data_IF_311703449244
#
_entry.id   IF_311703449244
#
_cell.length_a   1.000
_cell.length_b   1.000
_cell.length_c   1.000
_cell.angle_alpha   90.00
_cell.angle_beta   90.00
_cell.angle_gamma   90.00
#
_symmetry.space_group_name_H-M   'P 1'
#
loop_
_entity.id
_entity.type
_entity.pdbx_description
1 polymer ?
#
# COMPACT_ATOMS: atom_id res chain seq x y z
N UNK A 1 8.30 12.23 4.92
CA UNK A 1 9.25 10.88 5.26
C UNK A 1 8.42 9.99 4.37
N UNK A 2 9.41 8.76 3.89
CA UNK A 2 9.16 7.42 3.45
C UNK A 2 9.37 6.37 4.45
N UNK A 3 8.38 5.82 4.25
CA UNK A 3 8.18 4.46 5.37
C UNK A 3 8.34 3.44 4.42
N UNK A 4 9.39 2.78 4.35
CA UNK A 4 9.55 1.58 3.71
C UNK A 4 10.41 0.32 4.08
N UNK A 5 10.81 0.29 5.81
CA UNK A 5 11.03 -0.84 5.81
C UNK A 5 9.68 -1.10 6.85
N UNK A 6 9.85 -2.52 7.10
CA UNK A 6 9.16 -2.99 8.40
C UNK A 6 9.20 -2.56 9.55
N UNK A 7 10.50 -2.11 10.13
CA UNK A 7 10.87 -1.60 11.26
C UNK A 7 10.46 -0.48 11.10
N UNK A 8 10.46 0.55 10.33
CA UNK A 8 9.64 1.97 9.97
C UNK A 8 8.13 1.56 9.93
N UNK A 9 7.85 0.69 9.19
CA UNK A 9 6.25 1.01 9.37
C UNK A 9 5.64 0.83 11.19
N UNK A 10 6.68 -0.67 11.88
CA UNK A 10 6.36 -0.29 13.05
C UNK A 10 6.81 0.61 14.47
N UNK A 11 7.43 1.90 13.75
CA UNK A 11 7.59 2.84 14.59
C UNK A 11 7.33 3.96 13.81
N UNK A 12 6.03 3.72 12.95
CA UNK A 12 5.56 5.10 12.24
C UNK A 12 4.81 6.03 13.43
N UNK A 13 4.76 5.59 14.52
CA UNK A 13 4.27 6.80 15.84
C UNK A 13 5.67 8.00 15.96
N UNK A 14 6.85 6.87 16.36
CA UNK A 14 8.29 7.97 16.57
C UNK A 14 8.43 9.24 15.00
N UNK A 15 8.23 8.43 13.88
CA UNK A 15 8.29 8.63 12.81
C UNK A 15 7.31 10.31 12.40
N UNK A 16 6.12 10.07 12.62
CA UNK A 16 5.02 10.63 12.95
C UNK A 16 5.14 12.11 13.59
N UNK A 17 6.01 12.17 14.89
CA UNK A 17 6.10 13.47 15.50
C UNK A 17 6.42 14.51 14.90
N UNK A 18 7.80 13.99 14.09
CA UNK A 18 8.38 14.85 13.38
C UNK A 18 8.38 15.00 11.86
N UNK A 19 7.25 14.43 11.39
CA UNK A 19 6.93 14.90 10.00
C UNK A 19 5.38 15.34 9.39
N UNK A 20 5.54 16.02 8.74
CA UNK A 20 4.28 16.54 7.98
C UNK A 20 3.41 15.58 7.38
N UNK A 21 4.08 14.27 6.68
CA UNK A 21 3.71 13.39 5.96
C UNK A 21 3.89 12.35 5.89
N UNK A 22 3.67 11.06 6.01
CA UNK A 22 4.48 9.88 5.82
C UNK A 22 3.90 8.83 4.59
N UNK A 23 4.68 9.08 3.61
CA UNK A 23 4.39 8.13 2.36
C UNK A 23 4.79 6.57 2.52
N UNK A 24 4.28 5.39 2.46
CA UNK A 24 4.46 3.96 2.39
C UNK A 24 5.36 4.00 1.35
N UNK A 25 6.54 3.09 1.23
CA UNK A 25 7.34 2.85 -0.19
C UNK A 25 6.98 1.11 0.00
N UNK A 26 5.94 0.93 -0.77
CA UNK A 26 4.79 -0.45 -0.75
C UNK A 26 6.04 -1.49 -1.93
N UNK A 27 6.73 -1.06 -3.04
CA UNK A 27 7.67 -2.10 -3.44
C UNK A 27 8.60 -2.98 -2.39
N UNK A 28 9.28 -1.61 -1.47
CA UNK A 28 10.39 -1.87 -0.73
C UNK A 28 9.55 -2.95 0.38
N UNK A 29 8.34 -2.37 0.96
CA UNK A 29 8.46 -2.93 1.88
C UNK A 29 7.80 -4.49 1.43
N UNK A 30 7.45 -4.76 0.49
CA UNK A 30 7.05 -6.21 -0.18
C UNK A 30 8.30 -7.07 -0.29
N UNK A 31 10.01 -5.86 -0.65
CA UNK A 31 10.75 -6.70 -0.83
C UNK A 31 11.27 -7.37 0.71
N UNK A 32 11.52 -6.33 1.74
CA UNK A 32 11.73 -6.78 2.56
C UNK A 32 10.57 -7.44 3.61
N UNK A 33 9.48 -7.43 3.51
CA UNK A 33 8.37 -8.51 4.16
C UNK A 33 8.48 -10.03 3.75
N UNK A 34 8.89 -10.00 2.50
CA UNK A 34 8.92 -11.62 1.78
C UNK A 34 11.05 -11.51 1.45
N UNK A 35 11.52 -11.07 1.86
CA UNK A 35 13.15 -11.27 2.08
C UNK A 35 13.05 -11.57 0.36
N UNK A 36 12.54 -11.03 -0.59
CA UNK A 36 13.08 -10.92 -2.09
C UNK A 36 13.33 -9.62 -2.47
N UNK A 37 14.58 -10.14 -3.18
CA UNK A 37 14.72 -8.51 -4.41
C UNK A 37 14.19 -8.93 -5.05
N UNK A 38 13.24 -7.60 -5.92
CA UNK A 38 12.43 -7.42 -6.75
C UNK A 38 13.46 -7.85 -8.29
N UNK A 39 14.73 -7.20 -8.24
CA UNK A 39 15.25 -7.33 -9.50
C UNK A 39 15.73 -9.40 -9.44
N UNK A 40 15.77 -9.68 -8.34
CA UNK A 40 15.74 -11.13 -8.70
C UNK A 40 14.15 -12.12 -8.85
N UNK A 41 13.48 -11.15 -8.73
CA UNK A 41 11.95 -11.88 -8.64
C UNK A 41 11.55 -12.40 -10.09
N UNK A 42 12.06 -11.61 -11.10
CA UNK A 42 11.75 -11.65 -12.39
C UNK A 42 12.19 -12.89 -12.89
N UNK A 43 13.38 -13.67 -12.67
CA UNK A 43 13.52 -15.34 -13.00
C UNK A 43 12.49 -16.40 -11.89
N UNK A 44 11.49 -15.93 -11.09
CA UNK A 44 10.87 -17.36 -10.96
C UNK A 44 9.88 -17.29 -10.36
N UNK A 45 9.43 -15.52 -10.87
CA UNK A 45 7.73 -14.86 -10.01
C UNK A 45 7.21 -15.75 -11.10
N UNK A 46 7.20 -15.84 -12.41
CA UNK A 46 6.08 -15.98 -13.18
C UNK A 46 5.64 -17.81 -12.70
N UNK A 47 6.86 -19.01 -12.55
CA UNK A 47 6.43 -20.45 -12.32
C UNK A 47 6.06 -20.15 -10.78
N UNK A 48 5.78 -19.38 -10.25
CA UNK A 48 5.72 -19.45 -8.60
C UNK A 48 4.07 -18.90 -8.74
N UNK A 49 3.98 -18.03 -10.08
CA UNK A 49 2.05 -18.02 -9.63
C UNK A 49 1.59 -19.05 -10.73
N UNK A 50 2.26 -19.92 -11.62
CA UNK A 50 2.04 -20.63 -12.76
C UNK A 50 1.94 -21.74 -11.50
N UNK A 51 2.34 -22.18 -10.80
CA UNK A 51 2.53 -23.56 -10.05
C UNK A 51 1.78 -23.00 -8.94
N UNK A 52 0.92 -21.83 -8.64
CA UNK A 52 0.12 -21.71 -7.56
C UNK A 52 1.21 -21.54 -5.87
N UNK A 53 1.83 -21.12 -6.47
CA UNK A 53 2.78 -20.77 -5.20
C UNK A 53 1.92 -19.27 -4.60
N UNK A 54 2.31 -18.42 -5.53
CA UNK A 54 1.32 -17.09 -5.31
C UNK A 54 0.22 -16.88 -6.40
N UNK A 55 -1.11 -16.25 -5.52
CA UNK A 55 -2.48 -16.09 -6.69
C UNK A 55 -1.67 -15.23 -7.92
N UNK A 56 -0.84 -14.26 -7.37
CA UNK A 56 -0.76 -13.21 -8.39
C UNK A 56 0.98 -12.22 -7.62
N UNK A 57 1.57 -12.01 -8.62
CA UNK A 57 2.74 -11.50 -8.67
C UNK A 57 2.39 -9.48 -7.24
N UNK A 58 3.37 -9.76 -5.91
CA UNK A 58 3.50 -8.89 -4.51
C UNK A 58 3.92 -8.24 -5.18
N UNK A 59 4.65 -7.97 -6.21
CA UNK A 59 5.35 -6.51 -6.56
C UNK A 59 4.01 -6.13 -7.49
N UNK A 60 2.78 -6.77 -8.25
CA UNK A 60 1.99 -5.77 -8.83
C UNK A 60 0.86 -5.67 -8.30
N UNK A 61 0.24 -6.34 -7.10
CA UNK A 61 -0.76 -6.41 -6.50
C UNK A 61 -0.21 -6.79 -5.36
N UNK A 62 -1.01 -5.53 -3.94
CA UNK A 62 -0.48 -5.57 -2.88
C UNK A 62 -0.74 -6.94 -2.49
N UNK A 63 -0.29 -7.19 -1.01
CA UNK A 63 0.01 -8.54 -0.63
C UNK A 63 -0.46 -7.84 0.97
N UNK A 64 -2.04 -8.16 0.88
CA UNK A 64 -3.26 -7.25 1.99
C UNK A 64 -2.79 -8.35 3.28
N UNK A 65 -2.57 -9.80 3.23
CA UNK A 65 -2.23 -10.47 4.75
C UNK A 65 -0.72 -9.85 5.00
N UNK A 66 0.02 -9.56 4.64
CA UNK A 66 1.44 -9.20 5.33
C UNK A 66 1.87 -7.82 5.15
N UNK A 67 2.12 -7.44 3.70
CA UNK A 67 2.22 -5.75 3.50
C UNK A 67 0.88 -4.71 4.01
N UNK A 68 0.05 -5.07 3.75
CA UNK A 68 -1.36 -4.74 4.16
C UNK A 68 -1.69 -4.25 5.37
N UNK A 69 -0.62 -5.72 6.51
CA UNK A 69 -0.90 -5.81 7.77
C UNK A 69 -0.37 -4.78 8.33
N UNK A 70 1.24 -4.12 8.17
CA UNK A 70 2.34 -3.38 8.17
C UNK A 70 1.66 -2.26 8.14
N UNK A 71 1.14 -1.84 6.71
CA UNK A 71 1.28 -0.63 6.12
C UNK A 71 -0.53 0.09 7.57
N UNK A 72 -1.29 -0.81 7.66
CA UNK A 72 -2.37 -0.73 8.77
C UNK A 72 -2.25 -0.59 9.97
N UNK A 73 -0.96 -1.42 10.23
CA UNK A 73 -0.29 -0.88 11.61
C UNK A 73 0.36 0.66 11.56
N UNK A 74 0.99 0.76 10.42
CA UNK A 74 1.85 2.12 10.35
C UNK A 74 0.60 3.16 10.18
N UNK A 75 -0.21 3.10 9.77
CA UNK A 75 -1.38 3.99 9.62
C UNK A 75 -1.96 4.78 11.09
N UNK A 76 -2.31 3.40 12.17
CA UNK A 76 -3.13 3.61 12.92
C UNK A 76 -1.75 3.99 14.46
N UNK A 77 -0.28 3.60 14.27
CA UNK A 77 0.07 4.54 15.22
C UNK A 77 0.52 5.83 14.80
N UNK A 78 1.01 6.06 13.57
CA UNK A 78 0.83 7.35 13.08
C UNK A 78 -0.71 8.50 13.35
N UNK A 79 -1.73 7.95 13.39
CA UNK A 79 -2.97 8.90 13.50
C UNK A 79 -2.91 8.73 14.94
N UNK A 80 -2.11 7.80 15.91
CA UNK A 80 -2.60 8.11 17.01
C UNK A 80 -1.91 8.57 18.13
N UNK A 81 -0.76 9.60 17.22
CA UNK A 81 0.31 10.40 17.80
C UNK A 81 -0.01 11.99 16.76
N UNK A 82 -0.55 11.69 15.51
CA UNK A 82 -0.82 12.92 15.05
C UNK A 82 -1.90 12.57 13.95
N UNK A 83 -3.26 12.66 14.48
CA UNK A 83 -4.08 13.00 14.18
C UNK A 83 -4.45 13.20 12.50
N UNK A 84 -4.15 14.38 12.37
CA UNK A 84 -4.05 15.15 10.98
C UNK A 84 -3.15 14.87 10.37
N UNK A 85 -2.08 13.47 10.58
CA UNK A 85 -1.31 13.62 9.30
C UNK A 85 -1.28 13.18 8.05
N UNK A 86 -0.57 13.54 6.83
CA UNK A 86 -1.15 13.04 5.54
C UNK A 86 -0.51 11.62 5.28
N UNK A 87 -1.04 10.85 4.75
CA UNK A 87 -0.63 9.01 4.67
C UNK A 87 -1.00 8.60 3.38
N UNK A 88 0.00 8.17 2.79
CA UNK A 88 -0.18 7.90 1.14
C UNK A 88 0.92 6.77 0.86
N UNK A 89 0.14 5.80 -0.20
CA UNK A 89 1.19 4.96 -0.97
C UNK A 89 2.60 5.67 -2.04
N UNK A 90 3.52 5.19 -2.10
CA UNK A 90 3.97 5.07 -3.51
C UNK A 90 4.55 3.76 -3.91
N UNK A 91 4.86 3.42 -5.17
CA UNK A 91 4.89 2.30 -6.02
C UNK A 91 4.12 1.88 -6.78
N UNK A 92 4.19 0.80 -7.60
CA UNK A 92 3.17 0.27 -8.37
C UNK A 92 1.81 -0.49 -8.08
N UNK A 93 1.61 -0.62 -6.72
CA UNK A 93 0.38 -0.80 -6.06
C UNK A 93 -0.68 0.52 -6.15
N UNK A 94 0.08 1.46 -5.97
CA UNK A 94 -0.85 2.92 -6.22
C UNK A 94 -1.52 2.82 -7.59
N UNK A 95 -1.60 2.07 -8.87
CA UNK A 95 -2.36 1.76 -9.39
C UNK A 95 -2.98 0.87 -10.01
N UNK A 96 -3.15 -0.28 -8.86
CA UNK A 96 -4.09 -1.74 -8.57
C UNK A 96 -5.39 -0.88 -8.23
N UNK A 97 -6.56 -1.19 -8.53
CA UNK A 97 -7.81 -0.31 -8.47
C UNK A 97 -7.87 -1.52 -6.56
N UNK A 98 -7.32 -2.95 -6.71
CA UNK A 98 -7.54 -3.77 -5.44
C UNK A 98 -7.17 -3.19 -4.60
N UNK A 99 -5.76 -2.79 -4.69
CA UNK A 99 -5.02 -1.80 -3.50
C UNK A 99 -5.43 -0.38 -3.53
N UNK A 100 -5.81 0.11 -3.93
CA UNK A 100 -6.41 1.46 -3.89
C UNK A 100 -7.48 1.28 -3.30
N UNK A 101 -8.74 -0.23 -2.93
CA UNK A 101 -10.02 0.40 -2.28
C UNK A 101 -8.90 -0.32 -0.73
N UNK A 102 -8.01 -0.95 -0.66
CA UNK A 102 -7.62 -1.40 0.64
C UNK A 102 -7.21 0.67 1.36
N UNK A 103 -5.95 0.87 0.53
CA UNK A 103 -5.47 2.13 1.09
C UNK A 103 -6.90 3.03 1.28
N UNK A 104 -7.70 2.91 0.85
CA UNK A 104 -9.08 3.85 1.14
C UNK A 104 -9.63 3.14 3.06
N UNK A 105 -10.07 1.81 2.67
CA UNK A 105 -10.41 1.62 4.12
C UNK A 105 -9.20 1.25 4.86
N UNK A 106 -8.17 1.12 4.96
CA UNK A 106 -6.77 1.55 6.33
C UNK A 106 -7.09 3.75 6.45
N UNK A 107 -7.75 4.15 5.91
CA UNK A 107 -8.09 5.36 5.76
C UNK A 107 -6.20 6.17 5.16
N UNK A 108 -5.90 5.89 4.39
CA UNK A 108 -4.92 6.96 3.61
C UNK A 108 -5.39 7.57 2.75
N UNK A 109 -4.92 9.21 2.52
CA UNK A 109 -5.38 10.59 2.17
C UNK A 109 -5.34 10.15 0.56
N UNK A 110 -3.83 9.98 0.23
CA UNK A 110 -4.06 9.52 -0.93
C UNK A 110 -3.14 8.37 -1.57
N UNK A 111 -2.63 8.16 -3.09
CA UNK A 111 -2.02 6.72 -3.81
C UNK A 111 -1.38 7.91 -4.40
N UNK A 112 0.28 7.33 -4.96
CA UNK A 112 0.95 7.94 -5.99
C UNK A 112 0.78 6.72 -6.52
N UNK A 113 0.66 6.89 -7.95
CA UNK A 113 1.34 6.23 -9.04
C UNK A 113 1.76 6.35 -9.93
N UNK A 114 2.31 5.70 -11.38
CA UNK A 114 3.00 6.01 -12.55
C UNK A 114 1.93 7.10 -13.70
N UNK A 115 2.36 8.37 -14.34
CA UNK A 115 1.50 8.53 -14.74
C UNK A 115 0.62 7.84 -15.13
N UNK A 116 0.88 6.87 -16.40
CA UNK A 116 -0.09 5.99 -17.01
C UNK A 116 -1.18 5.62 -16.50
N UNK A 117 -0.61 5.50 -15.18
CA UNK A 117 -1.84 4.52 -14.29
C UNK A 117 -2.46 5.40 -13.60
N UNK A 118 -2.38 7.23 -13.69
CA UNK A 118 -3.11 7.79 -13.74
C UNK A 118 -5.54 8.13 -13.52
N UNK A 119 -5.70 8.05 -14.90
CA UNK A 119 -6.60 7.67 -15.26
C UNK A 119 -7.48 6.17 -14.32
N UNK A 120 -6.68 4.94 -14.67
CA UNK A 120 -6.93 4.02 -13.89
C UNK A 120 -7.20 4.44 -12.47
N UNK A 121 -6.52 5.06 -11.99
CA UNK A 121 -5.99 4.79 -10.11
C UNK A 121 -7.76 5.99 -9.93
N UNK A 122 -8.08 6.91 -10.63
CA UNK A 122 -8.93 7.94 -10.71
C UNK A 122 -10.08 7.09 -10.94
N UNK A 123 -10.46 6.52 -11.96
CA UNK A 123 -11.48 5.51 -12.15
C UNK A 123 -12.14 4.71 -10.50
N UNK A 124 -11.01 4.05 -10.48
CA UNK A 124 -11.11 3.26 -9.22
C UNK A 124 -11.32 3.93 -8.21
N UNK A 125 -11.14 4.89 -7.37
CA UNK A 125 -11.44 5.60 -6.36
C UNK A 125 -12.66 6.47 -6.72
N UNK A 126 -13.47 6.95 -8.04
CA UNK A 126 -14.02 7.71 -8.21
C UNK A 126 -15.54 6.30 -8.38
N UNK A 127 -15.04 5.02 -8.58
CA UNK A 127 -16.42 4.00 -8.26
C UNK A 127 -16.65 3.31 -6.62
N UNK A 128 -14.96 3.64 -6.25
CA UNK A 128 -15.38 3.20 -4.80
C UNK A 128 -15.85 4.23 -3.72
N UNK A 129 -16.06 5.79 -4.26
CA UNK A 129 -16.77 6.87 -3.74
C UNK A 129 -18.27 6.39 -4.08
N UNK A 130 -18.89 5.95 -5.01
CA UNK A 130 -19.79 5.96 -5.51
C UNK A 130 -20.71 4.87 -5.07
N UNK A 131 -19.82 3.20 -4.49
CA UNK A 131 -20.30 2.11 -3.86
C UNK A 131 -20.71 2.94 -2.49
N UNK A 132 -19.50 3.80 -1.37
CA UNK A 132 -19.85 4.29 -0.33
C UNK A 132 -21.11 4.74 -0.24
N UNK A 133 -21.43 5.64 -1.13
CA UNK A 133 -22.76 6.44 -1.09
C UNK A 133 -23.86 5.28 -1.38
N UNK A 134 -23.96 4.27 -1.91
CA UNK A 134 -24.75 3.39 -1.94
C UNK A 134 -25.65 2.95 -1.11
N UNK A 135 -24.01 1.94 -0.36
CA UNK A 135 -23.80 1.27 0.74
C UNK A 135 -23.15 1.58 1.35
N UNK A 136 -23.92 2.85 2.65
CA UNK A 136 -22.91 3.29 3.67
C UNK A 136 -22.67 2.53 5.11
N UNK A 137 -23.11 0.88 4.96
CA UNK A 137 -22.67 0.00 5.89
C UNK A 137 -21.33 -0.66 5.79
N UNK A 138 -20.56 -0.55 4.24
CA UNK A 138 -19.27 -1.27 4.11
C UNK A 138 -18.20 0.01 4.93
#
# INVERSE_FOLDING_TARGET
VMVETPRAALRADDIALNSAFLSFGTNDLTQMTYGLSRDDAGRFMSDYVQKGVFLEDPFHTLDIDGVGELLKMGVIRARGVKNDIVLSICGEHGGSPESIDFCRQIGMDYVSCSPFRVPVAKLAAAQLAIKDRIDPSK
#
